data_IF_582795399135
#
_entry.id   IF_582795399135
#
_cell.length_a   1.000
_cell.length_b   1.000
_cell.length_c   1.000
_cell.angle_alpha   90.00
_cell.angle_beta   90.00
_cell.angle_gamma   90.00
#
_symmetry.space_group_name_H-M   'P 1'
#
loop_
_entity.id
_entity.type
_entity.pdbx_description
1 polymer ?
#
# COMPACT_ATOMS: atom_id res chain seq x y z
N UNK A 1 -8.74 -9.26 -3.17
CA UNK A 1 -8.40 -8.19 -3.57
C UNK A 1 -6.68 -8.49 -2.89
N UNK A 2 -6.01 -9.04 -4.26
CA UNK A 2 -4.67 -9.27 -3.58
C UNK A 2 -3.55 -8.08 -4.49
N UNK A 3 -3.13 -7.22 -3.98
CA UNK A 3 -1.41 -7.04 -3.89
C UNK A 3 -0.91 -6.46 -5.38
N UNK A 4 -2.07 -6.89 -6.29
CA UNK A 4 -1.24 -6.03 -7.80
C UNK A 4 -0.24 -5.03 -7.72
N UNK A 5 -0.16 -3.98 -7.25
CA UNK A 5 1.14 -3.07 -6.95
C UNK A 5 1.76 -3.59 -6.39
N UNK A 6 2.22 -4.42 -5.07
CA UNK A 6 3.38 -4.87 -4.64
C UNK A 6 3.69 -5.97 -5.45
N UNK A 7 2.97 -6.56 -6.23
CA UNK A 7 3.73 -7.33 -7.10
C UNK A 7 4.15 -6.84 -8.53
N UNK A 8 3.22 -5.67 -8.68
CA UNK A 8 4.46 -5.04 -10.03
C UNK A 8 6.19 -4.40 -9.42
N UNK A 9 6.16 -4.32 -8.33
CA UNK A 9 7.22 -3.89 -7.34
C UNK A 9 8.23 -5.15 -7.64
N UNK A 10 7.91 -5.85 -7.24
CA UNK A 10 8.61 -7.27 -6.99
C UNK A 10 9.19 -7.57 -8.85
N UNK A 11 8.53 -7.56 -9.62
CA UNK A 11 8.51 -7.99 -10.74
C UNK A 11 9.89 -7.05 -11.30
N UNK A 12 10.29 -5.60 -10.70
CA UNK A 12 11.37 -4.73 -11.23
C UNK A 12 12.45 -5.54 -10.61
N UNK A 13 12.33 -6.91 -9.73
CA UNK A 13 13.43 -7.86 -10.26
C UNK A 13 14.88 -6.81 -8.75
N UNK A 14 14.65 -6.17 -7.84
CA UNK A 14 15.39 -5.53 -7.44
C UNK A 14 15.19 -6.58 -6.02
N UNK A 15 16.36 -7.21 -5.64
CA UNK A 15 16.56 -8.15 -4.55
C UNK A 15 16.84 -8.00 -3.70
N UNK A 16 16.30 -6.88 -2.93
CA UNK A 16 16.31 -6.25 -1.26
C UNK A 16 15.16 -5.54 -1.06
N UNK A 17 13.90 -6.52 -0.60
CA UNK A 17 12.84 -5.77 -0.10
C UNK A 17 13.05 -5.45 1.64
N UNK A 18 14.25 -5.72 1.73
CA UNK A 18 14.28 -5.06 3.56
C UNK A 18 14.25 -3.42 4.12
N UNK A 19 14.53 -3.11 2.58
CA UNK A 19 15.38 -1.40 3.57
C UNK A 19 14.62 -0.22 2.12
N UNK A 20 13.58 -0.81 1.53
CA UNK A 20 12.94 0.22 1.40
C UNK A 20 12.64 1.25 1.88
N UNK A 21 13.12 2.36 2.19
CA UNK A 21 12.59 4.03 2.47
C UNK A 21 12.16 4.60 1.35
N UNK A 22 10.58 5.21 0.81
CA UNK A 22 10.45 6.06 0.56
C UNK A 22 10.16 7.65 1.15
N UNK A 23 10.29 8.41 0.61
CA UNK A 23 10.14 9.85 1.28
C UNK A 23 8.82 10.50 0.43
N UNK A 24 7.68 11.06 1.69
CA UNK A 24 6.72 11.36 1.26
C UNK A 24 6.78 13.00 2.52
N UNK A 25 6.24 13.79 1.74
CA UNK A 25 5.28 15.03 2.40
C UNK A 25 3.91 14.87 2.57
N UNK A 26 3.73 15.61 3.30
CA UNK A 26 1.71 15.80 3.75
C UNK A 26 1.56 17.31 3.55
N UNK A 27 0.67 17.52 2.20
CA UNK A 27 0.36 19.08 2.11
C UNK A 27 -0.87 19.35 1.72
N UNK A 28 -1.54 20.10 2.44
CA UNK A 28 -3.03 20.28 1.75
C UNK A 28 -3.65 18.91 1.93
N UNK A 29 -3.84 18.53 2.91
CA UNK A 29 -4.10 16.95 3.20
C UNK A 29 -4.01 15.85 2.17
N UNK A 30 -3.23 16.20 1.53
CA UNK A 30 -2.91 15.08 0.31
C UNK A 30 -1.36 14.51 0.70
N UNK A 31 -1.19 13.31 0.62
CA UNK A 31 -0.08 12.88 0.41
C UNK A 31 0.71 12.72 -0.63
N UNK A 32 1.92 13.46 -0.86
CA UNK A 32 2.75 13.74 -1.96
C UNK A 32 4.43 12.25 -1.89
N UNK A 33 3.91 11.86 -2.76
CA UNK A 33 5.64 11.28 -3.01
C UNK A 33 6.41 11.89 -4.07
N UNK A 34 7.77 12.33 -3.39
CA UNK A 34 9.23 12.86 -3.09
C UNK A 34 10.03 12.37 -4.30
N UNK A 35 10.08 11.21 -4.24
CA UNK A 35 11.07 10.23 -4.79
C UNK A 35 10.82 10.84 -6.47
N UNK A 36 12.19 10.06 -7.19
CA UNK A 36 12.42 10.71 -8.31
C UNK A 36 11.10 9.95 -9.57
N UNK A 37 10.70 10.24 -10.12
CA UNK A 37 9.54 9.83 -11.27
C UNK A 37 10.56 8.21 -11.54
N UNK A 38 9.59 7.26 -11.66
CA UNK A 38 9.64 5.57 -12.02
C UNK A 38 10.70 5.49 -11.00
N UNK A 39 11.36 5.71 -9.92
CA UNK A 39 12.18 4.42 -9.30
C UNK A 39 11.28 4.40 -8.46
N UNK A 40 11.58 2.66 -7.75
CA UNK A 40 10.83 1.85 -7.14
C UNK A 40 10.12 2.48 -5.81
N UNK A 41 11.21 3.29 -5.51
CA UNK A 41 10.68 3.88 -3.81
C UNK A 41 9.37 4.07 -4.60
N UNK A 42 9.29 5.06 -5.43
CA UNK A 42 8.13 5.88 -5.96
C UNK A 42 6.89 5.22 -5.94
N UNK A 43 7.51 4.40 -6.67
CA UNK A 43 6.17 3.01 -7.09
C UNK A 43 5.94 2.16 -5.50
N UNK A 44 6.45 2.26 -5.11
CA UNK A 44 6.33 1.39 -3.44
C UNK A 44 5.49 2.94 -2.36
N UNK A 45 5.87 4.25 -2.61
CA UNK A 45 5.03 4.93 -2.09
C UNK A 45 3.89 5.43 -2.33
N UNK A 46 3.84 5.26 -3.78
CA UNK A 46 2.27 5.45 -4.89
C UNK A 46 1.28 4.15 -4.09
N UNK A 47 1.51 3.20 -4.14
CA UNK A 47 1.11 2.14 -3.29
C UNK A 47 0.97 2.24 -2.28
N UNK A 48 1.44 2.46 -1.29
CA UNK A 48 0.81 2.96 0.02
C UNK A 48 -0.09 4.06 0.14
N UNK A 49 0.69 5.22 -0.62
CA UNK A 49 -0.57 6.59 -0.85
C UNK A 49 -2.37 5.80 -0.91
N UNK A 50 -2.22 5.39 -2.31
CA UNK A 50 -3.42 4.45 -2.76
C UNK A 50 -4.26 3.60 -1.28
N UNK A 51 -3.27 3.01 -0.99
CA UNK A 51 -4.06 2.38 0.00
C UNK A 51 -4.57 2.86 1.40
N UNK A 52 -3.88 3.65 1.94
CA UNK A 52 -4.23 4.47 2.96
C UNK A 52 -5.75 5.73 2.30
N UNK A 53 -5.36 5.88 1.27
CA UNK A 53 -6.59 7.27 0.47
C UNK A 53 -8.22 5.94 0.74
N UNK A 54 -8.26 4.29 0.28
CA UNK A 54 -8.80 3.69 0.36
C UNK A 54 -8.84 3.02 1.81
N UNK A 55 -8.28 3.34 2.24
CA UNK A 55 -8.70 2.76 3.72
C UNK A 55 -9.52 4.31 4.77
N UNK A 56 -9.11 5.41 4.13
CA UNK A 56 -9.55 6.68 4.35
C UNK A 56 -11.23 6.58 4.14
N UNK A 57 -11.45 6.37 2.74
CA UNK A 57 -12.89 5.91 2.40
C UNK A 57 -13.21 4.81 2.64
N UNK A 58 -13.03 4.31 3.51
CA UNK A 58 -13.74 2.89 3.42
C UNK A 58 -14.12 3.17 5.09
N UNK A 59 -13.97 4.38 5.79
CA UNK A 59 -13.95 4.01 7.27
C UNK A 59 -15.18 4.30 7.81
N UNK A 60 -16.21 4.78 6.64
CA UNK A 60 -17.79 5.15 7.01
C UNK A 60 -18.58 3.17 7.38
N UNK A 61 -17.66 2.67 6.44
CA UNK A 61 -17.88 1.01 7.07
C UNK A 61 -17.01 0.14 7.08
N UNK A 62 -16.10 0.65 7.54
CA UNK A 62 -15.16 -0.25 8.75
C UNK A 62 -16.19 -0.66 9.87
N UNK A 63 -15.72 -1.91 10.24
CA UNK A 63 -15.99 -2.44 11.46
C UNK A 63 -15.18 -3.00 12.43
N UNK A 64 -14.54 -3.28 13.62
CA UNK A 64 -13.75 -3.49 14.38
C UNK A 64 -13.99 -5.01 14.92
N UNK A 65 -15.14 -5.42 14.51
CA UNK A 65 -15.17 -7.10 14.59
C UNK A 65 -14.49 -8.32 13.46
N UNK A 66 -14.17 -6.86 12.29
CA UNK A 66 -13.46 -7.85 11.54
C UNK A 66 -11.76 -7.12 11.74
N UNK A 67 -11.37 -6.40 12.73
CA UNK A 67 -9.97 -6.16 12.71
C UNK A 67 -9.38 -7.37 13.68
N UNK A 68 -8.32 -7.90 13.04
CA UNK A 68 -7.56 -9.25 13.51
C UNK A 68 -8.42 -10.09 13.65
N UNK A 69 -9.66 -10.45 12.22
CA UNK A 69 -9.86 -11.74 12.00
C UNK A 69 -8.95 -12.66 11.66
N UNK A 70 -8.84 -14.09 11.88
CA UNK A 70 -8.23 -14.73 10.99
C UNK A 70 -8.04 -14.82 9.75
N UNK A 71 -7.12 -14.67 9.22
CA UNK A 71 -7.01 -14.68 7.40
C UNK A 71 -7.32 -16.00 6.63
N UNK A 72 -7.20 -17.90 7.45
CA UNK A 72 -7.56 -18.52 7.15
C UNK A 72 -9.39 -19.06 7.17
N UNK A 73 -9.97 -18.35 7.92
CA UNK A 73 -11.41 -18.45 8.08
C UNK A 73 -12.10 -17.23 7.58
N UNK A 74 -11.85 -16.08 7.37
CA UNK A 74 -12.28 -15.01 6.82
C UNK A 74 -12.62 -14.80 5.09
N UNK A 75 -10.87 -15.22 4.40
CA UNK A 75 -10.84 -15.25 2.88
C UNK A 75 -10.95 -16.40 2.09
N UNK A 76 -12.10 -16.94 1.07
CA UNK A 76 -12.01 -17.87 0.56
C UNK A 76 -11.14 -17.65 -0.42
N UNK A 77 -10.41 -18.86 -0.95
CA UNK A 77 -9.18 -18.61 -1.93
C UNK A 77 -9.68 -17.82 -3.25
N UNK A 78 -8.77 -17.44 -3.68
CA UNK A 78 -8.77 -17.24 -5.30
C UNK A 78 -8.73 -18.36 -6.26
#
# INVERSE_FOLDING_TARGET
>A
MQLECYDRIKAMNISFMTDWKYRTTYYDNKIQCVDFDESPNRELCLCDKRAAECLRGALSTYSSDKKDMSLSSACKPK
#
